data_IF_372868244713
#
_entry.id   IF_372868244713
#
_cell.length_a   1.000
_cell.length_b   1.000
_cell.length_c   1.000
_cell.angle_alpha   90.00
_cell.angle_beta   90.00
_cell.angle_gamma   90.00
#
_symmetry.space_group_name_H-M   'P 1'
#
loop_
_entity.id
_entity.type
_entity.pdbx_description
1 polymer ?
#
# COMPACT_ATOMS: atom_id res chain seq x y z
N UNK A 1 32.62 47.40 -35.00
CA UNK A 1 32.59 46.81 -33.85
C UNK A 1 31.24 47.39 -32.66
N UNK A 2 29.97 46.85 -33.23
CA UNK A 2 29.01 46.91 -32.53
C UNK A 2 29.10 46.76 -30.93
N UNK A 3 28.86 48.00 -30.30
CA UNK A 3 28.51 47.63 -28.73
C UNK A 3 27.17 47.90 -28.36
N UNK A 4 26.83 46.16 -28.15
CA UNK A 4 25.72 45.44 -27.66
C UNK A 4 25.83 46.35 -26.11
N UNK A 5 24.75 47.27 -25.96
CA UNK A 5 24.43 47.98 -25.13
C UNK A 5 23.48 46.72 -24.08
N UNK A 6 23.95 46.43 -22.58
CA UNK A 6 23.02 45.81 -21.87
C UNK A 6 22.07 45.89 -21.61
N UNK A 7 20.46 45.44 -22.07
CA UNK A 7 19.30 45.98 -21.63
C UNK A 7 19.16 46.18 -20.62
N UNK A 8 18.49 47.55 -20.30
CA UNK A 8 17.84 48.02 -19.06
C UNK A 8 17.44 47.20 -18.07
N UNK A 9 18.39 46.49 -17.25
CA UNK A 9 17.24 45.69 -15.59
C UNK A 9 16.39 46.98 -15.01
N UNK A 10 15.30 46.64 -15.90
CA UNK A 10 14.14 47.38 -14.42
C UNK A 10 13.55 46.54 -14.03
N UNK A 11 13.61 46.67 -12.50
CA UNK A 11 12.59 46.14 -11.31
C UNK A 11 11.12 46.30 -12.07
N UNK A 12 10.48 45.47 -11.47
CA UNK A 12 9.02 45.39 -11.80
C UNK A 12 7.93 46.92 -11.16
N UNK A 13 8.86 47.66 -9.91
CA UNK A 13 8.53 48.53 -9.74
C UNK A 13 8.76 50.25 -10.29
N UNK A 14 9.50 49.67 -11.50
CA UNK A 14 9.78 50.67 -12.42
C UNK A 14 9.01 50.53 -13.54
N UNK A 15 8.23 49.64 -13.98
CA UNK A 15 7.69 48.91 -15.10
C UNK A 15 6.48 49.58 -14.98
N UNK A 16 6.11 50.22 -16.50
CA UNK A 16 4.43 51.20 -16.75
C UNK A 16 3.63 49.90 -15.68
N UNK A 17 2.51 50.43 -15.58
CA UNK A 17 1.32 49.85 -14.62
C UNK A 17 0.83 48.83 -15.34
N UNK A 18 0.60 48.91 -16.77
CA UNK A 18 -0.03 47.77 -17.50
C UNK A 18 0.86 46.52 -17.88
N UNK A 19 2.62 47.10 -18.03
CA UNK A 19 3.33 45.96 -18.25
C UNK A 19 3.49 44.77 -17.01
N UNK A 20 3.71 45.96 -15.92
CA UNK A 20 3.51 44.88 -14.37
C UNK A 20 2.47 43.85 -14.57
N UNK A 21 1.23 44.40 -14.29
CA UNK A 21 0.32 43.81 -14.35
C UNK A 21 0.19 42.83 -15.42
N UNK A 22 0.73 42.65 -16.50
CA UNK A 22 0.53 41.83 -17.62
C UNK A 22 1.73 40.75 -17.68
N UNK A 23 2.88 41.04 -16.62
CA UNK A 23 3.63 39.82 -16.20
C UNK A 23 3.06 39.21 -14.99
N UNK A 24 2.59 40.33 -14.12
CA UNK A 24 1.93 39.41 -12.93
C UNK A 24 0.98 38.41 -13.63
N UNK A 25 -0.02 39.20 -14.21
CA UNK A 25 -1.08 37.84 -14.28
C UNK A 25 -0.41 36.74 -15.66
N UNK A 26 0.72 37.42 -16.54
CA UNK A 26 1.04 35.73 -16.93
C UNK A 26 1.84 35.00 -15.91
N UNK A 27 2.66 35.38 -14.97
CA UNK A 27 2.89 34.44 -13.85
C UNK A 27 1.61 33.36 -13.41
N UNK A 28 1.10 34.54 -12.76
CA UNK A 28 0.06 33.91 -11.89
C UNK A 28 -0.49 32.55 -12.66
N UNK A 29 -1.13 33.06 -14.36
CA UNK A 29 -1.60 31.86 -14.80
C UNK A 29 -0.91 30.62 -15.25
N UNK A 30 0.67 30.85 -15.53
CA UNK A 30 1.96 29.91 -15.49
C UNK A 30 1.66 28.75 -14.30
N UNK A 31 2.10 29.78 -12.56
CA UNK A 31 1.72 29.14 -11.57
C UNK A 31 0.73 28.00 -11.47
N UNK A 32 -0.78 28.78 -11.82
CA UNK A 32 -2.10 28.28 -11.73
C UNK A 32 -2.10 26.95 -12.24
N UNK A 33 -1.19 26.58 -13.76
CA UNK A 33 -1.27 26.13 -14.36
C UNK A 33 0.07 24.38 -13.94
N UNK A 34 0.74 24.82 -13.46
CA UNK A 34 1.47 24.24 -12.76
C UNK A 34 0.97 23.22 -11.79
N UNK A 35 -0.08 24.33 -10.90
CA UNK A 35 -0.58 23.41 -9.96
C UNK A 35 -1.84 23.04 -10.10
N UNK A 36 -2.09 23.05 -11.50
CA UNK A 36 -3.29 22.04 -12.16
C UNK A 36 -2.83 20.80 -12.15
N UNK A 37 -1.52 20.22 -12.67
CA UNK A 37 -0.78 19.33 -13.50
C UNK A 37 -0.93 18.25 -12.11
N UNK A 38 -0.97 17.20 -12.22
CA UNK A 38 -1.23 15.92 -11.76
C UNK A 38 0.65 15.14 -11.52
N UNK A 39 1.00 15.95 -10.32
CA UNK A 39 2.60 16.26 -9.91
C UNK A 39 2.27 15.97 -8.16
N UNK A 40 3.76 15.22 -7.57
CA UNK A 40 3.70 15.27 -6.51
C UNK A 40 3.77 16.77 -6.07
N UNK A 41 3.22 16.92 -4.64
CA UNK A 41 3.31 18.21 -3.96
C UNK A 41 4.62 18.72 -4.15
N UNK A 42 6.04 18.52 -3.19
CA UNK A 42 6.91 19.14 -3.71
C UNK A 42 7.68 19.32 -5.18
N UNK A 43 7.15 18.69 -5.49
CA UNK A 43 7.43 18.80 -7.47
C UNK A 43 6.89 20.34 -7.85
N UNK A 44 5.81 20.27 -7.41
CA UNK A 44 4.80 21.24 -7.89
C UNK A 44 4.87 22.79 -7.19
N UNK A 45 5.33 22.92 -5.94
CA UNK A 45 6.09 23.52 -4.79
C UNK A 45 7.22 24.48 -5.35
N UNK A 46 8.12 23.24 -5.95
CA UNK A 46 9.25 23.70 -6.66
C UNK A 46 9.25 24.35 -8.11
N UNK A 47 8.24 24.18 -8.90
CA UNK A 47 8.19 24.87 -10.23
C UNK A 47 7.69 26.19 -10.04
N UNK A 48 6.50 26.18 -8.98
CA UNK A 48 5.69 27.32 -8.67
C UNK A 48 6.70 28.12 -7.83
N UNK A 49 7.54 28.11 -7.06
CA UNK A 49 8.63 28.98 -6.49
C UNK A 49 9.78 29.78 -7.68
N UNK A 50 10.28 28.34 -8.62
CA UNK A 50 10.65 28.68 -9.64
C UNK A 50 10.05 29.70 -10.48
N UNK A 51 9.19 29.64 -10.87
CA UNK A 51 7.93 30.78 -11.88
C UNK A 51 7.82 32.02 -10.93
N UNK A 52 7.94 31.73 -9.79
CA UNK A 52 7.89 33.24 -8.78
C UNK A 52 9.02 33.92 -8.75
N UNK A 53 10.29 33.07 -8.81
CA UNK A 53 11.51 34.04 -8.58
C UNK A 53 12.13 34.36 -10.53
N UNK A 54 11.35 33.74 -11.03
CA UNK A 54 11.73 34.32 -12.52
C UNK A 54 10.67 35.64 -12.91
N UNK A 55 9.81 36.19 -12.11
CA UNK A 55 8.89 37.12 -12.77
C UNK A 55 9.42 38.11 -10.90
N UNK A 56 9.30 38.04 -9.82
CA UNK A 56 10.13 39.28 -9.33
C UNK A 56 11.60 38.90 -9.06
N UNK A 57 12.33 40.20 -10.08
CA UNK A 57 13.57 40.30 -10.62
C UNK A 57 14.56 40.22 -9.30
N UNK A 58 13.83 41.02 -8.03
CA UNK A 58 15.15 41.41 -7.17
C UNK A 58 15.21 39.70 -5.70
N UNK A 59 14.48 39.05 -6.76
CA UNK A 59 14.44 37.54 -6.01
C UNK A 59 15.39 36.40 -6.00
N UNK A 60 16.40 36.93 -5.45
CA UNK A 60 17.55 35.53 -5.50
C UNK A 60 17.39 34.33 -4.74
N UNK A 61 16.75 33.89 -3.73
CA UNK A 61 16.12 32.80 -3.08
C UNK A 61 14.98 32.93 -2.97
N UNK A 62 14.05 31.75 -2.52
CA UNK A 62 13.29 31.40 -1.72
C UNK A 62 12.68 29.97 -1.32
N UNK A 63 11.92 30.08 -0.28
CA UNK A 63 11.17 28.85 0.16
C UNK A 63 9.75 28.76 0.54
N UNK A 64 9.38 27.60 0.44
CA UNK A 64 8.24 27.10 1.03
C UNK A 64 8.48 26.53 2.44
N UNK A 65 8.18 27.25 3.90
CA UNK A 65 8.09 26.49 4.85
C UNK A 65 6.85 25.77 5.14
N UNK A 66 6.57 24.50 5.79
CA UNK A 66 5.06 24.01 5.61
C UNK A 66 5.16 23.52 7.22
N UNK A 67 4.12 23.68 8.04
CA UNK A 67 3.95 23.50 9.74
C UNK A 67 3.69 22.22 9.47
N UNK A 68 4.99 21.60 10.27
CA UNK A 68 4.78 20.19 10.50
C UNK A 68 3.33 19.91 11.85
N UNK A 69 2.65 19.19 11.76
CA UNK A 69 2.11 19.66 13.60
C UNK A 69 2.47 18.27 13.78
N UNK A 70 3.01 17.34 13.88
CA UNK A 70 3.59 15.89 14.22
C UNK A 70 4.80 16.50 14.93
N UNK A 71 6.01 17.54 14.69
CA UNK A 71 7.10 17.94 15.29
C UNK A 71 7.27 19.18 16.27
N UNK A 72 5.41 19.90 15.45
CA UNK A 72 5.20 21.25 15.74
C UNK A 72 6.12 22.13 15.43
N UNK A 73 7.12 22.11 14.10
CA UNK A 73 7.95 23.23 13.34
C UNK A 73 8.20 23.52 12.23
N UNK A 74 8.11 24.18 11.88
CA UNK A 74 8.51 24.77 10.35
C UNK A 74 9.43 23.61 9.64
N UNK A 75 9.08 23.14 8.78
CA UNK A 75 10.12 22.24 7.65
C UNK A 75 10.19 22.77 6.38
N UNK A 76 11.36 23.06 5.76
CA UNK A 76 11.26 23.08 3.95
C UNK A 76 11.07 22.29 3.44
N UNK A 77 9.81 22.51 2.64
CA UNK A 77 9.20 21.41 1.33
C UNK A 77 9.19 21.88 0.11
N UNK A 78 9.88 23.45 0.01
CA UNK A 78 10.70 23.22 -1.68
C UNK A 78 11.39 24.80 -1.46
N UNK A 79 12.70 24.76 -1.66
CA UNK A 79 13.56 25.72 -2.02
C UNK A 79 14.50 26.16 -3.27
N UNK A 80 15.09 27.11 -4.03
CA UNK A 80 15.21 28.01 -4.70
C UNK A 80 16.34 28.56 -4.41
N UNK A 81 18.12 28.66 -5.16
CA UNK A 81 18.70 29.08 -4.41
C UNK A 81 19.26 29.17 -3.06
N UNK A 82 19.18 28.15 -2.25
CA UNK A 82 19.60 27.69 -1.51
C UNK A 82 20.33 26.07 -1.27
N UNK A 83 20.90 25.73 -0.47
CA UNK A 83 21.56 24.64 -0.30
C UNK A 83 19.69 23.54 0.56
N UNK A 84 19.35 22.77 -0.43
CA UNK A 84 18.37 22.16 -0.02
C UNK A 84 18.54 20.89 1.27
N UNK A 85 19.94 20.50 0.83
CA UNK A 85 20.09 19.55 1.79
C UNK A 85 21.05 20.07 3.08
N UNK A 86 21.12 21.08 2.84
CA UNK A 86 21.27 22.18 4.24
C UNK A 86 19.77 22.48 4.84
N UNK A 87 18.54 22.68 4.46
CA UNK A 87 17.70 23.28 4.64
C UNK A 87 16.72 22.04 5.45
N UNK A 88 17.02 20.93 4.76
CA UNK A 88 16.34 19.71 5.94
C UNK A 88 16.69 19.82 7.30
N UNK A 89 17.54 20.25 7.85
CA UNK A 89 17.44 20.68 8.89
C UNK A 89 17.24 21.31 9.70
N UNK A 90 16.67 22.23 8.92
CA UNK A 90 16.08 23.61 9.50
C UNK A 90 14.49 22.99 10.66
N UNK A 91 14.72 23.42 11.62
CA UNK A 91 13.00 23.38 12.19
C UNK A 91 13.09 24.54 12.99
N UNK A 92 12.13 25.61 12.26
CA UNK A 92 11.59 26.93 12.61
C UNK A 92 10.38 26.40 14.22
N UNK A 93 10.02 26.90 15.43
CA UNK A 93 9.49 27.27 16.23
C UNK A 93 7.85 28.26 15.38
N UNK A 94 7.18 28.11 16.59
CA UNK A 94 5.90 29.26 16.12
C UNK A 94 6.53 30.05 16.59
N UNK A 95 6.37 31.51 15.73
CA UNK A 95 6.66 32.88 16.40
C UNK A 95 8.48 32.97 16.13
N UNK A 96 9.00 32.26 16.12
CA UNK A 96 10.33 32.17 15.32
C UNK A 96 10.76 32.60 14.24
N UNK A 97 11.62 33.61 14.58
CA UNK A 97 12.33 34.28 12.96
C UNK A 97 10.95 34.90 12.37
N UNK A 98 11.06 35.22 10.53
CA UNK A 98 10.52 36.26 9.75
C UNK A 98 8.80 35.15 9.74
N UNK A 99 9.78 34.08 9.39
CA UNK A 99 8.52 32.71 9.33
C UNK A 99 7.26 32.48 10.44
N UNK A 100 8.04 32.46 11.53
CA UNK A 100 6.69 32.25 12.36
C UNK A 100 6.31 33.50 12.68
N UNK A 101 6.65 34.84 12.92
CA UNK A 101 5.17 35.88 12.76
C UNK A 101 4.70 36.24 12.06
N UNK A 102 4.78 35.56 10.65
CA UNK A 102 4.01 35.89 9.30
C UNK A 102 3.24 34.66 9.29
N UNK A 103 3.37 33.52 10.01
CA UNK A 103 2.46 32.83 10.35
C UNK A 103 1.46 33.29 11.44
N UNK A 104 1.68 33.26 12.38
CA UNK A 104 1.12 33.91 13.74
C UNK A 104 -0.18 34.87 13.44
N UNK A 105 0.17 36.32 12.89
CA UNK A 105 -0.04 37.16 12.17
C UNK A 105 -1.10 36.84 10.80
N UNK A 106 -0.92 36.08 10.35
CA UNK A 106 -1.46 35.31 9.22
C UNK A 106 -1.46 36.85 8.27
N UNK A 107 -0.39 37.34 8.06
CA UNK A 107 -0.16 38.38 7.36
C UNK A 107 0.67 38.41 6.89
N UNK A 108 0.89 39.23 4.93
CA UNK A 108 1.92 39.30 4.36
C UNK A 108 2.96 40.45 4.82
N UNK A 109 4.38 40.33 4.51
CA UNK A 109 5.34 41.49 5.58
C UNK A 109 6.72 41.47 4.56
N UNK A 110 6.87 43.11 4.73
CA UNK A 110 8.05 43.13 3.54
C UNK A 110 8.80 43.76 4.71
N UNK A 111 10.47 43.42 4.37
CA UNK A 111 11.37 44.00 5.63
C UNK A 111 12.55 44.36 4.32
N UNK A 112 12.70 45.34 4.11
CA UNK A 112 14.00 46.17 3.56
C UNK A 112 14.74 47.03 4.36
N UNK A 113 14.48 47.16 5.54
CA UNK A 113 15.30 47.78 6.42
C UNK A 113 16.41 46.50 7.45
N UNK A 114 17.82 47.25 7.18
CA UNK A 114 18.71 46.20 8.06
C UNK A 114 18.09 45.79 9.47
N UNK A 115 17.89 46.82 10.14
CA UNK A 115 16.89 46.92 11.46
C UNK A 115 16.03 46.14 12.06
N UNK A 116 15.18 46.26 10.97
CA UNK A 116 13.40 45.32 11.13
C UNK A 116 13.73 44.26 10.46
N UNK A 117 14.84 43.58 9.49
CA UNK A 117 15.40 42.33 9.84
C UNK A 117 15.72 41.83 10.81
N UNK A 118 16.80 42.34 11.39
CA UNK A 118 17.54 42.47 12.18
C UNK A 118 16.60 41.70 13.88
N UNK A 119 15.79 42.75 14.02
CA UNK A 119 14.87 42.78 14.90
C UNK A 119 13.98 41.40 14.60
N UNK A 120 13.59 41.04 14.00
CA UNK A 120 12.01 40.20 13.25
C UNK A 120 13.06 38.63 13.01
N UNK A 121 14.74 38.49 13.13
CA UNK A 121 15.39 37.36 12.89
C UNK A 121 15.94 37.19 14.77
N UNK A 122 15.79 37.99 15.14
CA UNK A 122 16.89 37.57 16.00
C UNK A 122 16.33 37.05 17.55
N UNK A 123 15.13 36.20 17.69
CA UNK A 123 14.50 35.57 18.67
C UNK A 123 15.23 33.76 17.27
N UNK A 124 15.59 33.76 16.30
CA UNK A 124 15.86 32.46 15.72
C UNK A 124 17.04 32.09 16.43
N UNK A 125 17.10 30.69 17.10
CA UNK A 125 17.48 29.82 17.53
C UNK A 125 18.85 29.54 17.14
N UNK A 126 20.14 29.35 17.78
CA UNK A 126 21.37 29.14 17.16
C UNK A 126 21.83 28.15 16.08
N UNK A 127 21.08 27.18 16.36
CA UNK A 127 21.61 25.97 15.57
C UNK A 127 20.42 26.54 14.04
N UNK A 128 19.55 26.91 13.89
CA UNK A 128 18.56 27.48 13.00
C UNK A 128 19.46 28.03 11.98
N UNK A 129 20.03 29.39 12.71
CA UNK A 129 20.94 30.11 12.26
C UNK A 129 21.74 29.57 11.56
N UNK A 130 22.92 28.78 12.31
CA UNK A 130 23.74 28.13 11.58
C UNK A 130 23.57 27.32 10.26
N UNK A 131 22.25 26.45 10.17
CA UNK A 131 21.63 25.95 9.12
C UNK A 131 21.16 26.66 8.07
N UNK A 132 21.17 28.15 8.70
CA UNK A 132 20.28 28.92 7.53
C UNK A 132 21.55 29.58 6.86
N UNK A 133 22.56 30.19 7.78
CA UNK A 133 23.95 30.63 7.30
C UNK A 133 24.72 29.79 5.97
N UNK A 134 24.49 28.31 6.29
CA UNK A 134 25.42 27.32 5.60
C UNK A 134 24.50 27.15 4.18
N UNK A 135 23.20 27.51 3.95
CA UNK A 135 22.03 27.30 2.86
C UNK A 135 22.07 28.09 2.26
N UNK A 136 22.15 29.36 2.56
CA UNK A 136 22.45 30.35 2.33
C UNK A 136 23.76 31.15 1.12
N UNK A 137 24.79 30.04 1.87
CA UNK A 137 26.47 30.19 1.76
C UNK A 137 26.81 31.77 1.71
N UNK A 138 26.19 31.99 3.31
CA UNK A 138 26.82 33.18 3.48
C UNK A 138 26.16 33.57 5.11
N UNK A 139 26.88 34.17 5.67
CA UNK A 139 26.48 34.34 7.48
C UNK A 139 25.97 36.19 7.64
N UNK A 140 25.75 36.34 6.16
CA UNK A 140 24.55 37.84 6.08
C UNK A 140 23.08 37.43 5.91
N UNK A 141 22.80 38.87 7.24
CA UNK A 141 21.08 38.59 6.71
C UNK A 141 20.94 38.89 5.45
N UNK A 142 19.53 38.71 5.03
CA UNK A 142 18.93 39.42 3.90
C UNK A 142 18.58 40.54 3.40
N UNK A 143 19.18 41.25 2.85
CA UNK A 143 18.98 43.00 2.48
C UNK A 143 17.62 43.05 2.68
N UNK A 144 16.52 42.30 1.94
CA UNK A 144 15.28 42.75 1.66
C UNK A 144 14.29 41.02 1.67
N UNK A 145 13.04 40.90 2.44
CA UNK A 145 12.87 40.11 2.58
C UNK A 145 10.97 40.02 2.43
N UNK A 146 10.64 39.33 1.57
CA UNK A 146 9.02 39.60 1.14
C UNK A 146 8.35 37.90 1.43
N UNK A 147 7.57 37.83 2.68
CA UNK A 147 6.89 37.00 3.03
C UNK A 147 5.34 36.96 3.31
N UNK A 148 4.74 35.74 2.45
CA UNK A 148 3.43 35.83 3.15
C UNK A 148 3.02 33.98 3.37
N UNK A 149 1.88 34.24 4.25
CA UNK A 149 1.28 33.35 4.50
C UNK A 149 0.60 32.19 3.33
N UNK A 150 0.70 31.14 3.72
CA UNK A 150 -0.22 29.95 3.07
C UNK A 150 -1.15 29.75 4.02
N UNK A 151 -2.77 30.15 3.78
CA UNK A 151 -3.59 30.12 3.92
C UNK A 151 -4.74 29.66 2.96
N UNK A 152 -5.72 28.60 3.63
CA UNK A 152 -6.58 27.96 2.87
C UNK A 152 -8.05 27.74 3.63
N UNK A 153 -9.27 28.16 3.37
CA UNK A 153 -10.01 27.41 4.54
C UNK A 153 -10.19 27.71 5.76
N UNK A 154 -9.13 28.76 6.02
CA UNK A 154 -9.42 29.24 7.23
C UNK A 154 -7.98 28.17 7.83
N UNK A 155 -7.62 26.94 7.72
CA UNK A 155 -6.32 26.40 8.05
C UNK A 155 -5.21 27.37 7.30
N UNK A 156 -3.52 27.21 8.15
CA UNK A 156 -2.87 27.42 8.17
C UNK A 156 -1.74 26.33 7.65
N UNK A 157 -1.07 26.52 6.61
CA UNK A 157 -0.07 25.38 6.34
C UNK A 157 1.14 25.72 6.57
N UNK A 158 1.45 26.85 6.48
CA UNK A 158 2.90 27.42 6.37
C UNK A 158 2.83 28.80 5.76
N UNK A 159 4.63 28.77 5.26
CA UNK A 159 4.76 30.22 4.51
C UNK A 159 5.40 30.44 3.51
N UNK A 160 5.40 31.21 2.35
CA UNK A 160 5.74 31.71 1.27
C UNK A 160 7.33 32.54 1.65
N UNK A 161 8.40 32.58 1.75
CA UNK A 161 9.42 33.48 1.91
C UNK A 161 10.10 33.79 0.42
N UNK A 162 10.64 34.87 0.29
CA UNK A 162 11.50 35.15 -0.97
C UNK A 162 12.29 36.21 -0.27
N UNK A 163 13.74 36.41 -0.55
CA UNK A 163 14.47 36.94 -0.18
C UNK A 163 15.90 37.13 -1.35
N UNK A 164 16.21 38.82 -0.99
CA UNK A 164 17.40 39.65 -1.70
C UNK A 164 18.26 39.31 -0.43
N UNK A 165 19.58 38.43 -1.01
CA UNK A 165 20.65 38.51 -0.14
C UNK A 165 21.70 39.44 -0.43
N UNK A 166 21.90 39.75 -1.87
CA UNK A 166 22.77 40.62 -2.19
C UNK A 166 21.91 41.62 -3.33
N UNK A 167 23.24 42.54 -3.60
CA UNK A 167 23.10 43.82 -4.86
C UNK A 167 22.05 45.04 -4.43
N UNK A 168 21.62 45.76 -5.51
CA UNK A 168 20.97 46.78 -5.17
C UNK A 168 19.26 46.26 -5.31
N UNK A 169 18.35 45.56 -5.73
CA UNK A 169 17.47 45.18 -5.84
C UNK A 169 16.30 45.18 -4.61
N UNK A 170 15.39 45.34 -4.30
CA UNK A 170 14.52 45.54 -3.40
C UNK A 170 13.32 45.22 -3.75
N UNK A 171 12.78 44.79 -2.99
CA UNK A 171 10.76 44.64 -3.09
C UNK A 171 10.33 45.84 -2.75
N UNK A 172 8.53 46.28 -3.16
CA UNK A 172 8.17 47.10 -2.71
C UNK A 172 6.55 46.50 -2.03
N UNK A 173 6.15 47.47 -1.68
CA UNK A 173 4.72 47.35 -0.74
C UNK A 173 4.06 46.84 -2.18
N UNK A 174 3.78 47.02 -3.35
CA UNK A 174 3.31 46.92 -4.47
C UNK A 174 3.53 45.24 -4.87
N UNK A 175 4.24 44.64 -4.44
CA UNK A 175 4.45 43.24 -4.53
C UNK A 175 3.86 42.36 -3.33
N UNK A 176 3.77 42.84 -2.25
CA UNK A 176 2.84 42.24 -1.68
C UNK A 176 1.47 40.91 -1.85
N UNK A 177 0.54 42.12 -2.54
CA UNK A 177 -0.68 41.62 -2.97
C UNK A 177 -0.49 40.36 -4.29
N UNK A 178 0.65 40.56 -4.85
CA UNK A 178 1.07 39.53 -6.05
C UNK A 178 1.38 38.23 -5.08
N UNK A 179 2.48 38.31 -4.15
CA UNK A 179 3.01 37.52 -3.54
C UNK A 179 1.79 36.56 -2.53
N UNK A 180 0.89 37.48 -1.97
CA UNK A 180 -0.19 36.89 -1.22
C UNK A 180 -1.24 35.94 -2.22
N UNK A 181 -1.55 36.47 -3.35
CA UNK A 181 -2.36 35.40 -3.96
C UNK A 181 -1.21 34.38 -4.58
N UNK A 182 -0.06 34.21 -4.94
CA UNK A 182 0.56 33.26 -5.23
C UNK A 182 0.48 32.13 -3.63
N UNK A 183 0.60 32.90 -2.90
CA UNK A 183 0.99 31.57 -1.50
C UNK A 183 -0.77 31.37 -1.56
N UNK A 184 -1.71 31.98 -1.82
CA UNK A 184 -3.18 31.43 -1.79
C UNK A 184 -3.03 30.88 -2.50
N UNK A 185 -2.99 30.23 -3.95
CA UNK A 185 -3.04 29.64 -5.06
C UNK A 185 -2.02 28.12 -4.50
N UNK A 186 -0.99 28.30 -3.45
CA UNK A 186 0.04 27.13 -3.01
C UNK A 186 -1.35 26.84 -1.99
N UNK A 187 -1.91 27.54 -1.23
CA UNK A 187 -2.76 26.97 -0.31
C UNK A 187 -3.61 26.29 -0.85
N UNK A 188 -4.42 26.28 -1.67
CA UNK A 188 -5.49 25.45 -2.58
C UNK A 188 -5.25 24.18 -2.93
N UNK A 189 -3.72 23.93 -3.62
CA UNK A 189 -3.29 23.30 -4.23
C UNK A 189 -2.19 22.27 -2.80
N UNK A 190 -2.20 22.80 -1.90
CA UNK A 190 -2.09 21.65 -0.84
C UNK A 190 -3.04 20.94 -0.09
N UNK A 191 -3.83 22.10 -0.03
CA UNK A 191 -5.75 21.53 0.77
C UNK A 191 -6.01 20.71 -0.14
N UNK A 192 -6.10 20.44 -1.74
CA UNK A 192 -6.76 19.60 -2.65
C UNK A 192 -6.23 18.13 -2.14
N UNK A 193 -3.97 18.27 -2.32
CA UNK A 193 -3.25 17.14 -2.22
C UNK A 193 -3.92 16.42 -1.32
N UNK A 194 -4.25 17.28 -0.08
CA UNK A 194 -4.35 16.60 1.57
C UNK A 194 -5.99 15.98 1.43
N UNK A 195 -7.46 16.57 0.69
CA UNK A 195 -8.28 15.88 0.51
C UNK A 195 -7.88 14.89 -0.09
N UNK A 196 -7.42 14.55 -1.35
CA UNK A 196 -7.40 13.83 -2.16
C UNK A 196 -6.87 12.69 -1.47
N UNK A 197 -5.57 12.51 -0.79
CA UNK A 197 -5.04 11.72 0.21
C UNK A 197 -6.11 11.23 1.11
N UNK A 198 -6.99 12.09 1.95
CA UNK A 198 -7.86 11.38 2.87
C UNK A 198 -8.79 11.16 2.56
N UNK A 199 -9.35 11.15 1.22
CA UNK A 199 -10.25 10.71 -0.06
C UNK A 199 -10.11 9.01 -0.39
N UNK A 200 -8.29 9.01 -0.45
CA UNK A 200 -7.93 7.68 -0.90
C UNK A 200 -8.16 6.92 0.45
N UNK A 201 -7.66 7.05 1.66
CA UNK A 201 -7.84 6.44 3.16
C UNK A 201 -9.00 6.00 3.26
N UNK A 202 -10.34 7.02 3.10
CA UNK A 202 -11.51 6.46 3.47
C UNK A 202 -11.59 5.63 2.30
N UNK A 203 -12.05 5.57 1.14
CA UNK A 203 -12.22 4.43 0.35
C UNK A 203 -11.46 3.45 0.75
N UNK A 204 -10.00 3.45 0.71
CA UNK A 204 -9.55 1.95 0.65
C UNK A 204 -10.57 1.14 2.09
N UNK A 205 -10.84 2.48 3.35
CA UNK A 205 -11.51 1.93 4.35
C UNK A 205 -12.85 1.24 4.23
N UNK A 206 -13.70 2.10 3.49
CA UNK A 206 -15.02 1.62 2.96
C UNK A 206 -14.32 -0.22 1.97
N UNK A 207 -13.66 0.16 1.40
CA UNK A 207 -13.63 -0.97 0.67
C UNK A 207 -13.71 -2.29 1.62
N UNK A 208 -12.23 -2.03 2.46
CA UNK A 208 -12.33 -3.15 3.58
C UNK A 208 -13.27 -3.40 4.46
N UNK A 209 -14.35 -2.83 4.93
CA UNK A 209 -15.53 -2.80 5.56
C UNK A 209 -16.14 -3.58 4.72
N UNK A 210 -16.43 -3.26 3.45
CA UNK A 210 -17.52 -3.75 2.33
C UNK A 210 -17.20 -5.46 1.93
N UNK A 211 -15.88 -5.76 1.72
CA UNK A 211 -15.35 -7.11 1.66
C UNK A 211 -15.23 -7.65 3.27
N UNK A 212 -15.63 -7.36 4.23
CA UNK A 212 -15.70 -7.98 5.61
C UNK A 212 -17.27 -8.10 5.38
N UNK A 213 -17.88 -7.35 5.32
CA UNK A 213 -19.58 -7.22 5.29
C UNK A 213 -20.21 -8.63 4.21
N UNK A 214 -19.44 -8.59 3.17
CA UNK A 214 -19.74 -9.68 2.01
C UNK A 214 -19.15 -11.13 2.62
N UNK A 215 -17.81 -11.14 3.18
CA UNK A 215 -17.56 -11.96 3.91
C UNK A 215 -18.57 -12.85 5.48
N UNK A 216 -19.06 -12.25 5.86
CA UNK A 216 -19.67 -12.66 6.92
C UNK A 216 -21.01 -12.74 6.44
N UNK A 217 -21.59 -12.24 5.32
CA UNK A 217 -23.14 -12.93 4.60
C UNK A 217 -22.58 -14.30 3.89
N UNK A 218 -21.43 -14.34 2.91
CA UNK A 218 -21.04 -15.64 2.52
C UNK A 218 -20.85 -16.89 3.82
N UNK A 219 -20.09 -16.27 4.68
CA UNK A 219 -20.23 -17.41 5.97
C UNK A 219 -21.15 -17.82 6.69
N UNK A 220 -21.86 -16.82 6.94
CA UNK A 220 -23.49 -17.02 7.67
C UNK A 220 -24.19 -17.92 6.80
N UNK A 221 -24.17 -17.95 4.96
CA UNK A 221 -24.54 -18.80 4.61
C UNK A 221 -24.55 -20.20 4.63
N UNK A 222 -23.03 -20.39 4.06
CA UNK A 222 -22.24 -21.52 4.33
C UNK A 222 -22.68 -22.77 5.45
N UNK A 223 -22.48 -21.75 6.92
CA UNK A 223 -22.60 -22.45 7.63
C UNK A 223 -23.62 -23.14 7.73
N UNK A 224 -25.05 -22.25 7.43
CA UNK A 224 -26.47 -22.22 7.68
C UNK A 224 -27.31 -23.84 6.64
N UNK A 225 -26.01 -23.85 5.88
CA UNK A 225 -26.43 -25.05 5.02
C UNK A 225 -26.36 -26.49 5.99
N UNK A 226 -25.22 -26.60 6.30
CA UNK A 226 -24.92 -27.86 7.17
C UNK A 226 -25.53 -27.87 8.72
N UNK A 227 -25.71 -26.80 9.19
CA UNK A 227 -26.64 -26.69 10.41
C UNK A 227 -27.82 -27.23 10.23
N UNK A 228 -28.54 -26.70 9.03
CA UNK A 228 -29.67 -27.30 8.41
C UNK A 228 -29.75 -28.91 8.17
N UNK A 229 -28.81 -29.14 7.74
CA UNK A 229 -29.29 -30.72 7.21
C UNK A 229 -28.87 -31.70 8.50
N UNK A 230 -27.68 -31.18 9.76
CA UNK A 230 -27.93 -31.81 11.04
C UNK A 230 -29.46 -31.78 11.85
N UNK A 231 -29.66 -30.37 11.59
CA UNK A 231 -31.42 -30.30 12.38
C UNK A 231 -31.83 -31.06 11.78
N UNK A 232 -32.12 -31.40 10.17
CA UNK A 232 -32.69 -32.31 9.77
C UNK A 232 -33.06 -33.45 10.17
N UNK A 233 -31.39 -34.25 10.14
CA UNK A 233 -31.67 -35.84 10.51
C UNK A 233 -31.77 -35.79 12.20
N UNK A 234 -31.56 -35.00 13.00
CA UNK A 234 -31.64 -35.09 14.55
C UNK A 234 -33.34 -35.02 14.11
N UNK A 235 -33.68 -33.92 13.84
CA UNK A 235 -35.13 -33.89 13.59
C UNK A 235 -35.88 -35.10 13.55
N UNK A 236 -35.63 -35.79 12.50
CA UNK A 236 -36.11 -36.90 11.59
C UNK A 236 -36.09 -37.88 12.97
N UNK A 237 -34.77 -38.27 13.31
CA UNK A 237 -34.76 -39.23 14.41
C UNK A 237 -35.19 -39.18 15.42
N UNK A 238 -36.14 -37.83 15.85
CA UNK A 238 -36.80 -37.52 16.73
C UNK A 238 -38.11 -38.13 16.60
N UNK A 239 -38.19 -37.96 15.67
CA UNK A 239 -39.80 -37.93 15.48
C UNK A 239 -40.72 -39.84 16.00
N UNK A 240 -41.66 -39.44 16.51
CA UNK A 240 -42.55 -40.77 17.66
C UNK A 240 -43.08 -41.27 16.76
N UNK A 241 -43.83 -40.84 15.36
CA UNK A 241 -44.61 -41.68 14.34
C UNK A 241 -43.78 -41.86 13.50
N UNK A 242 -42.56 -42.06 13.10
CA UNK A 242 -41.71 -42.99 12.40
C UNK A 242 -40.51 -44.21 12.32
N UNK A 243 -40.46 -45.14 12.52
CA UNK A 243 -39.97 -46.02 12.42
C UNK A 243 -39.22 -46.30 11.59
N UNK A 244 -37.76 -46.18 11.71
CA UNK A 244 -36.59 -46.24 10.99
C UNK A 244 -35.71 -47.55 10.94
N UNK A 245 -35.68 -48.10 10.02
CA UNK A 245 -34.66 -49.37 10.48
C UNK A 245 -33.38 -49.07 10.63
N UNK A 246 -32.40 -49.81 11.37
CA UNK A 246 -31.09 -49.40 12.04
C UNK A 246 -29.96 -49.03 10.90
N UNK A 247 -30.65 -49.64 9.91
CA UNK A 247 -29.16 -49.00 8.87
C UNK A 247 -29.59 -47.28 8.60
N UNK A 248 -31.15 -46.95 8.53
CA UNK A 248 -31.46 -45.62 8.11
C UNK A 248 -30.92 -44.93 8.99
N UNK A 249 -31.05 -45.35 10.83
CA UNK A 249 -30.80 -44.64 11.68
C UNK A 249 -29.08 -43.96 11.51
N UNK A 250 -28.45 -45.04 11.34
CA UNK A 250 -26.88 -45.35 11.25
C UNK A 250 -26.58 -44.39 10.30
N UNK A 251 -27.56 -44.00 8.32
CA UNK A 251 -26.92 -43.70 7.39
C UNK A 251 -27.37 -41.43 7.63
N UNK A 252 -28.02 -41.60 8.81
CA UNK A 252 -28.55 -40.31 8.96
C UNK A 252 -27.56 -40.02 10.18
N UNK A 253 -27.10 -40.54 11.08
CA UNK A 253 -26.32 -40.78 11.90
C UNK A 253 -24.62 -40.05 11.35
N UNK A 254 -24.35 -41.25 10.51
CA UNK A 254 -23.59 -40.63 9.23
C UNK A 254 -22.82 -39.51 8.99
N UNK A 255 -24.34 -38.67 8.44
CA UNK A 255 -24.29 -37.81 7.27
C UNK A 255 -24.45 -36.49 8.61
N UNK A 256 -25.42 -36.83 9.46
CA UNK A 256 -24.86 -35.72 11.11
C UNK A 256 -22.95 -35.15 11.20
N UNK A 257 -22.17 -36.58 11.19
CA UNK A 257 -21.10 -36.35 11.83
C UNK A 257 -20.59 -35.46 10.69
N UNK A 258 -20.73 -36.34 9.30
CA UNK A 258 -20.20 -36.05 8.10
C UNK A 258 -20.63 -33.58 7.83
N UNK A 259 -21.45 -33.74 8.01
CA UNK A 259 -21.89 -32.33 8.08
C UNK A 259 -20.81 -31.67 9.55
N UNK A 260 -20.87 -32.39 10.56
CA UNK A 260 -20.18 -31.67 11.61
C UNK A 260 -18.50 -31.80 11.21
N UNK A 261 -17.35 -32.25 10.08
CA UNK A 261 -16.51 -32.57 10.27
C UNK A 261 -16.60 -31.04 8.95
N UNK A 262 -17.81 -31.03 8.27
CA UNK A 262 -17.39 -30.08 7.50
C UNK A 262 -17.86 -28.68 8.22
N UNK A 263 -18.29 -28.30 9.22
CA UNK A 263 -18.56 -27.11 9.86
C UNK A 263 -16.90 -26.67 11.04
N UNK A 264 -16.65 -28.08 11.27
CA UNK A 264 -15.21 -28.01 11.90
C UNK A 264 -13.62 -27.62 11.03
N UNK A 265 -14.22 -27.87 9.67
CA UNK A 265 -13.31 -27.58 8.61
C UNK A 265 -13.28 -25.84 8.19
N UNK A 266 -14.18 -25.87 8.32
CA UNK A 266 -14.78 -24.13 7.49
C UNK A 266 -14.28 -23.41 9.12
N UNK A 267 -14.54 -23.50 10.14
CA UNK A 267 -13.86 -22.79 11.33
C UNK A 267 -12.59 -22.66 11.30
N UNK A 268 -12.09 -23.98 10.96
CA UNK A 268 -10.55 -23.94 11.60
C UNK A 268 -10.52 -22.96 9.71
N UNK A 269 -10.66 -23.40 8.78
CA UNK A 269 -10.13 -21.85 8.18
C UNK A 269 -10.60 -20.82 8.22
N UNK A 270 -11.53 -20.17 8.73
CA UNK A 270 -11.56 -19.19 9.07
C UNK A 270 -10.95 -18.47 10.55
N UNK A 271 -10.37 -19.19 11.36
CA UNK A 271 -9.54 -19.15 11.85
C UNK A 271 -7.89 -18.68 11.90
N UNK A 272 -7.61 -19.30 11.13
CA UNK A 272 -6.13 -19.58 10.15
C UNK A 272 -6.04 -18.56 9.19
N UNK A 273 -7.34 -18.09 8.45
CA UNK A 273 -7.48 -16.62 7.66
C UNK A 273 -7.26 -15.15 8.79
N UNK A 274 -7.84 -15.43 10.15
CA UNK A 274 -7.36 -14.27 10.65
C UNK A 274 -6.60 -13.94 11.30
N UNK A 275 -5.63 -15.58 11.25
CA UNK A 275 -4.11 -14.94 11.99
C UNK A 275 -3.21 -14.88 10.68
N UNK A 276 -3.65 -14.88 9.42
CA UNK A 276 -2.75 -14.93 8.05
C UNK A 276 -3.05 -13.61 7.69
N UNK A 277 -2.74 -12.46 7.88
CA UNK A 277 -1.71 -10.79 7.89
C UNK A 277 -0.27 -11.50 7.53
N UNK A 278 -0.19 -10.81 6.75
CA UNK A 278 1.40 -11.61 5.95
C UNK A 278 2.56 -10.98 7.03
N UNK A 279 2.36 -9.88 7.58
CA UNK A 279 2.99 -9.55 8.79
C UNK A 279 2.96 -10.28 10.28
N UNK A 280 1.74 -11.13 10.72
CA UNK A 280 2.01 -11.93 11.59
C UNK A 280 2.00 -13.81 11.87
N UNK A 281 2.50 -13.77 10.32
CA UNK A 281 2.84 -15.77 10.22
C UNK A 281 3.82 -15.64 11.29
N UNK A 282 4.13 -16.00 12.37
CA UNK A 282 5.14 -16.63 13.10
C UNK A 282 6.08 -17.91 12.51
N UNK A 283 6.46 -18.20 11.54
CA UNK A 283 7.23 -19.19 10.73
C UNK A 283 8.16 -19.79 11.53
N UNK A 284 8.01 -20.90 12.48
CA UNK A 284 9.14 -21.84 13.08
C UNK A 284 9.88 -22.89 12.04
N UNK A 285 11.19 -22.21 11.14
CA UNK A 285 12.04 -22.85 9.96
C UNK A 285 12.83 -24.02 10.64
N UNK A 286 12.21 -24.98 10.47
CA UNK A 286 12.89 -26.08 10.47
C UNK A 286 13.14 -26.99 9.30
N UNK A 287 14.56 -28.24 9.52
CA UNK A 287 14.54 -29.04 8.29
C UNK A 287 13.58 -29.92 8.14
N UNK A 288 12.91 -30.12 6.87
CA UNK A 288 12.00 -30.41 6.85
C UNK A 288 11.60 -31.61 5.69
N UNK A 289 11.42 -32.83 5.81
CA UNK A 289 11.52 -33.94 5.06
C UNK A 289 9.86 -34.27 3.75
N UNK A 290 10.33 -33.35 3.22
CA UNK A 290 8.93 -33.37 2.06
C UNK A 290 8.12 -34.23 2.04
N UNK A 291 9.18 -35.27 1.44
CA UNK A 291 8.43 -36.79 0.90
C UNK A 291 7.78 -37.32 1.93
N UNK A 292 8.51 -37.31 3.30
CA UNK A 292 7.62 -37.76 4.35
C UNK A 292 5.99 -36.73 4.57
N UNK A 293 6.46 -35.69 4.62
CA UNK A 293 4.57 -35.12 4.88
C UNK A 293 3.86 -35.12 3.95
N UNK A 294 4.07 -34.84 2.60
CA UNK A 294 3.39 -35.63 1.26
C UNK A 294 2.87 -37.34 1.58
N UNK A 295 3.43 -37.99 1.94
CA UNK A 295 3.16 -39.42 2.25
C UNK A 295 2.11 -39.23 3.93
N UNK A 296 2.25 -38.70 4.38
CA UNK A 296 1.06 -38.83 5.26
C UNK A 296 0.33 -37.72 4.94
N UNK A 297 0.06 -36.77 4.22
CA UNK A 297 -0.92 -35.90 3.82
C UNK A 297 -1.30 -36.61 2.74
N UNK A 298 -1.23 -37.31 1.54
CA UNK A 298 -1.36 -37.90 0.90
C UNK A 298 -1.90 -38.94 1.52
N UNK A 299 -1.86 -39.67 2.16
CA UNK A 299 -2.81 -41.16 3.28
C UNK A 299 -4.40 -40.78 3.98
N UNK A 300 -3.67 -39.25 4.27
CA UNK A 300 -4.55 -39.00 4.89
C UNK A 300 -6.06 -38.49 4.03
N UNK A 301 -5.81 -38.17 2.92
CA UNK A 301 -6.73 -37.71 1.85
C UNK A 301 -6.97 -39.34 1.33
N UNK A 302 -6.57 -39.77 1.20
CA UNK A 302 -7.02 -41.05 0.48
C UNK A 302 -8.22 -41.82 1.51
N UNK A 303 -7.94 -41.99 3.01
CA UNK A 303 -8.99 -42.61 3.40
C UNK A 303 -9.89 -41.99 3.43
N UNK A 304 -10.00 -40.59 3.38
CA UNK A 304 -11.36 -39.83 2.80
C UNK A 304 -12.27 -39.65 1.62
N UNK A 305 -11.62 -40.71 0.66
CA UNK A 305 -12.15 -40.86 -0.45
C UNK A 305 -12.13 -41.89 -1.02
N UNK A 306 -12.78 -42.94 -1.49
CA UNK A 306 -12.84 -44.17 -2.35
C UNK A 306 -12.81 -44.02 -3.67
N UNK A 307 -13.03 -42.58 -4.17
CA UNK A 307 -13.30 -42.79 -6.18
C UNK A 307 -12.08 -42.25 -6.13
N UNK A 308 -11.13 -41.71 -5.51
CA UNK A 308 -9.63 -40.88 -6.11
C UNK A 308 -8.54 -42.04 -5.61
N UNK A 309 -7.53 -42.25 -6.82
CA UNK A 309 -6.72 -42.83 -6.11
C UNK A 309 -5.49 -42.17 -6.54
N UNK A 310 -4.84 -42.06 -5.30
CA UNK A 310 -3.56 -41.29 -5.38
C UNK A 310 -1.86 -42.08 -5.17
N UNK A 311 -1.27 -41.34 -5.94
CA UNK A 311 -0.11 -41.65 -6.98
C UNK A 311 1.21 -40.46 -6.60
N UNK A 312 1.95 -40.91 -6.33
CA UNK A 312 3.36 -39.81 -5.19
C UNK A 312 4.43 -40.60 -6.46
N UNK A 313 4.66 -39.52 -7.04
CA UNK A 313 6.02 -39.68 -7.58
C UNK A 313 7.29 -38.13 -7.09
N UNK A 314 7.95 -39.03 -6.19
CA UNK A 314 9.11 -38.06 -5.83
C UNK A 314 10.33 -39.07 -5.80
N UNK A 315 11.57 -38.11 -6.47
CA UNK A 315 12.62 -38.71 -6.47
C UNK A 315 13.09 -39.51 -5.17
N UNK A 316 13.90 -40.71 -4.91
CA UNK A 316 14.25 -40.82 -3.71
C UNK A 316 15.51 -40.27 -2.97
N UNK A 317 15.99 -39.50 -3.77
CA UNK A 317 17.29 -38.26 -3.44
C UNK A 317 16.98 -36.62 -3.01
N UNK A 318 15.60 -36.75 -2.85
CA UNK A 318 14.48 -35.55 -2.25
C UNK A 318 15.40 -34.74 -1.45
N UNK A 319 15.95 -33.12 -1.93
CA UNK A 319 16.62 -32.60 -0.88
C UNK A 319 15.96 -32.56 0.27
N UNK A 320 16.27 -32.02 1.35
CA UNK A 320 15.89 -31.17 2.53
C UNK A 320 15.55 -29.91 2.84
N UNK A 321 14.58 -29.36 2.94
CA UNK A 321 14.14 -28.14 2.61
C UNK A 321 13.91 -27.28 4.41
N UNK A 322 14.33 -26.05 4.27
CA UNK A 322 13.55 -25.38 5.42
C UNK A 322 12.17 -24.64 5.24
N UNK A 323 11.25 -25.32 6.67
CA UNK A 323 9.91 -24.63 6.33
C UNK A 323 9.68 -25.76 7.50
N UNK A 324 8.32 -24.86 7.86
CA UNK A 324 7.50 -24.89 9.35
C UNK A 324 6.52 -26.21 9.00
N UNK A 325 6.96 -27.54 9.66
CA UNK A 325 5.90 -28.55 9.27
C UNK A 325 4.49 -28.70 9.18
N UNK A 326 4.05 -27.66 10.41
CA UNK A 326 2.52 -27.26 10.59
C UNK A 326 2.07 -26.36 9.06
N UNK A 327 2.21 -25.68 8.69
CA UNK A 327 2.09 -24.64 8.15
C UNK A 327 2.15 -25.27 6.43
N UNK A 328 3.30 -26.30 6.20
CA UNK A 328 3.41 -26.67 4.60
C UNK A 328 2.16 -27.78 4.50
N UNK A 329 2.01 -28.85 6.07
CA UNK A 329 0.88 -29.62 6.26
C UNK A 329 -0.37 -29.34 5.73
N UNK A 330 -0.66 -27.57 6.07
CA UNK A 330 -2.19 -26.98 5.84
C UNK A 330 -1.84 -26.77 4.16
N UNK A 331 -0.93 -26.70 3.64
CA UNK A 331 -0.77 -25.82 2.30
C UNK A 331 -1.26 -27.41 1.62
N UNK A 332 -0.44 -28.73 1.77
CA UNK A 332 -0.91 -30.21 0.97
C UNK A 332 -2.28 -30.44 1.10
N UNK A 333 -2.81 -30.54 2.50
CA UNK A 333 -4.46 -30.27 2.95
C UNK A 333 -4.90 -29.72 2.05
N UNK A 334 -4.94 -28.20 1.83
CA UNK A 334 -5.69 -27.35 0.84
C UNK A 334 -5.61 -27.83 -0.46
N UNK A 335 -4.48 -27.91 -0.76
CA UNK A 335 -4.33 -28.37 -2.51
C UNK A 335 -5.52 -29.72 -2.37
N UNK A 336 -4.47 -30.55 -1.80
CA UNK A 336 -5.27 -32.25 -1.72
C UNK A 336 -6.77 -32.28 -1.89
N UNK A 337 -7.13 -31.55 -0.83
CA UNK A 337 -8.50 -31.38 -0.47
C UNK A 337 -9.63 -30.45 -2.20
N UNK A 338 -8.71 -29.53 -2.71
CA UNK A 338 -9.50 -29.11 -3.40
C UNK A 338 -9.22 -30.28 -4.91
N UNK A 339 -8.15 -31.09 -5.11
CA UNK A 339 -8.20 -31.68 -6.04
C UNK A 339 -9.05 -33.02 -6.18
N UNK A 340 -9.55 -33.35 -5.06
CA UNK A 340 -10.81 -34.08 -4.80
C UNK A 340 -11.50 -33.59 -4.81
N UNK A 341 -12.25 -32.56 -4.45
CA UNK A 341 -13.28 -31.75 -4.61
C UNK A 341 -13.56 -31.15 -5.73
N UNK A 342 -12.80 -30.98 -6.53
CA UNK A 342 -13.33 -30.76 -7.91
C UNK A 342 -13.32 -31.94 -9.31
N UNK A 343 -12.97 -33.04 -8.63
CA UNK A 343 -12.93 -34.22 -9.15
C UNK A 343 -13.47 -35.50 -9.09
N UNK A 344 -15.49 -34.66 -9.13
CA UNK A 344 -16.80 -35.68 -8.31
C UNK A 344 -16.61 -36.55 -9.01
N UNK A 345 -16.51 -36.90 -10.21
CA UNK A 345 -16.49 -37.80 -11.00
C UNK A 345 -15.29 -39.05 -10.71
N UNK A 346 -14.49 -38.72 -9.05
CA UNK A 346 -13.16 -39.27 -8.89
C UNK A 346 -12.22 -39.35 -9.84
N UNK A 347 -10.88 -40.60 -9.80
CA UNK A 347 -10.03 -40.48 -10.68
C UNK A 347 -8.70 -40.26 -9.81
N UNK A 348 -7.69 -40.17 -10.82
CA UNK A 348 -6.08 -39.86 -10.33
C UNK A 348 -5.99 -38.75 -9.83
N UNK A 349 -5.54 -38.71 -8.90
CA UNK A 349 -4.35 -37.69 -8.36
C UNK A 349 -3.12 -37.89 -8.15
N UNK A 350 -2.05 -37.05 -8.61
CA UNK A 350 -0.74 -37.26 -8.60
C UNK A 350 0.36 -36.77 -8.34
N UNK A 351 0.53 -36.82 -6.98
CA UNK A 351 1.86 -35.45 -6.25
C UNK A 351 3.00 -35.96 -7.12
N UNK A 352 3.86 -34.95 -7.70
CA UNK A 352 5.05 -35.18 -7.74
C UNK A 352 6.02 -33.82 -7.45
N UNK A 353 6.89 -34.58 -7.20
CA UNK A 353 8.13 -33.67 -6.56
C UNK A 353 9.37 -33.81 -7.66
N UNK A 354 9.73 -32.35 -8.16
CA UNK A 354 10.85 -32.02 -8.80
C UNK A 354 11.95 -30.78 -8.30
N UNK A 355 13.43 -31.55 -8.32
CA UNK A 355 14.49 -30.67 -7.98
C UNK A 355 15.08 -30.08 -8.83
N UNK A 356 14.93 -28.66 -9.10
CA UNK A 356 15.46 -27.36 -9.83
C UNK A 356 17.03 -26.98 -8.70
N UNK A 357 17.42 -26.31 -9.40
CA UNK A 357 18.70 -25.11 -9.16
C UNK A 357 18.76 -25.02 -8.23
N UNK A 358 17.59 -24.21 -7.63
CA UNK A 358 17.40 -22.98 -6.49
C UNK A 358 16.48 -23.62 -5.37
N UNK A 359 15.14 -24.32 -6.14
CA UNK A 359 14.49 -24.61 -5.30
C UNK A 359 14.07 -25.91 -5.27
N UNK A 360 12.70 -26.61 -4.63
CA UNK A 360 12.21 -27.98 -4.88
C UNK A 360 11.00 -27.21 -5.50
N UNK A 361 10.12 -28.41 -6.45
CA UNK A 361 8.73 -27.68 -6.72
C UNK A 361 7.48 -28.70 -6.26
N UNK A 362 6.58 -28.76 -5.85
CA UNK A 362 5.99 -30.08 -5.68
C UNK A 362 4.21 -29.49 -6.62
N UNK A 363 4.15 -30.47 -7.35
CA UNK A 363 2.91 -30.65 -8.10
C UNK A 363 1.54 -31.54 -7.94
N UNK A 364 0.17 -30.90 -7.61
CA UNK A 364 -0.89 -31.95 -7.50
C UNK A 364 -1.48 -31.63 -8.92
N UNK A 365 -1.82 -33.35 -9.45
CA UNK A 365 -2.34 -32.77 -10.61
C UNK A 365 -3.54 -33.89 -10.04
N UNK A 366 -4.97 -33.35 -10.74
CA UNK A 366 -6.07 -33.93 -10.65
C UNK A 366 -7.13 -34.45 -12.23
N UNK A 367 -7.60 -35.02 -12.13
CA UNK A 367 -8.80 -35.24 -13.69
C UNK A 367 -9.97 -34.74 -13.55
N UNK A 368 -9.99 -33.24 -12.85
CA UNK A 368 -11.35 -33.04 -12.48
C UNK A 368 -11.78 -32.10 -13.63
N UNK A 369 -12.84 -31.25 -13.20
CA UNK A 369 -13.56 -30.30 -14.22
C UNK A 369 -13.05 -29.08 -14.63
N UNK A 370 -11.51 -29.07 -14.40
CA UNK A 370 -10.70 -27.77 -14.71
C UNK A 370 -11.04 -26.45 -14.61
N UNK A 371 -10.31 -25.41 -15.36
CA UNK A 371 -10.68 -23.55 -14.90
C UNK A 371 -10.40 -23.21 -15.62
N UNK A 372 -11.00 -21.89 -15.68
CA UNK A 372 -11.55 -21.25 -17.20
C UNK A 372 -9.85 -20.11 -16.94
N UNK A 373 -9.40 -19.70 -17.93
CA UNK A 373 -8.69 -18.57 -17.93
C UNK A 373 -8.90 -17.44 -17.49
N UNK A 374 -10.12 -17.20 -17.20
CA UNK A 374 -10.58 -15.82 -16.45
C UNK A 374 -10.56 -16.28 -15.03
N UNK A 375 -10.60 -17.65 -14.79
CA UNK A 375 -11.26 -17.61 -13.09
C UNK A 375 -9.38 -17.75 -12.70
N UNK A 376 -8.63 -18.27 -13.38
CA UNK A 376 -7.52 -18.65 -13.21
C UNK A 376 -6.60 -17.17 -12.20
N UNK A 377 -6.73 -16.69 -12.47
CA UNK A 377 -6.12 -15.15 -12.38
C UNK A 377 -6.65 -15.07 -10.49
N UNK A 378 -8.03 -15.43 -10.62
CA UNK A 378 -8.79 -14.55 -9.60
C UNK A 378 -8.52 -16.18 -8.18
N UNK A 379 -8.10 -17.51 -8.89
CA UNK A 379 -7.89 -18.34 -7.55
C UNK A 379 -7.36 -18.03 -6.63
N UNK A 380 -6.74 -17.21 -6.13
CA UNK A 380 -5.31 -17.17 -4.75
C UNK A 380 -6.24 -15.50 -4.29
N UNK A 381 -7.46 -15.10 -5.11
CA UNK A 381 -8.47 -14.38 -3.96
C UNK A 381 -9.30 -14.59 -2.91
N UNK A 382 -8.72 -13.84 -1.74
CA UNK A 382 -9.70 -14.46 -0.96
C UNK A 382 -11.01 -14.14 -1.50
N UNK A 383 -11.96 -15.86 -0.72
CA UNK A 383 -13.45 -15.81 -0.77
C UNK A 383 -13.82 -16.32 -2.43
N UNK A 384 -12.93 -15.87 -3.41
CA UNK A 384 -13.44 -16.11 -4.84
C UNK A 384 -13.89 -17.66 -4.53
N UNK A 385 -14.60 -17.77 -5.90
CA UNK A 385 -14.90 -19.27 -6.40
C UNK A 385 -15.86 -18.97 -7.30
N UNK A 386 -14.94 -20.34 -7.98
CA UNK A 386 -15.61 -20.30 -9.70
C UNK A 386 -16.87 -21.12 -9.58
N UNK A 387 -17.63 -20.56 -10.30
CA UNK A 387 -19.50 -20.60 -10.83
C UNK A 387 -19.07 -21.27 -11.59
N UNK A 388 -19.56 -22.35 -11.33
CA UNK A 388 -20.21 -23.41 -12.47
C UNK A 388 -21.52 -23.52 -12.72
N UNK A 389 -21.46 -23.11 -14.56
CA UNK A 389 -22.85 -23.20 -15.52
C UNK A 389 -23.55 -24.55 -15.02
N UNK A 390 -23.34 -25.63 -14.34
CA UNK A 390 -23.99 -27.27 -14.68
C UNK A 390 -24.13 -26.99 -13.33
N UNK A 391 -24.77 -26.32 -12.30
CA UNK A 391 -26.00 -26.32 -10.79
C UNK A 391 -25.23 -26.92 -10.07
N UNK A 392 -23.81 -27.42 -10.34
CA UNK A 392 -23.02 -28.08 -9.22
C UNK A 392 -22.49 -27.10 -8.36
N UNK A 393 -23.11 -27.50 -7.07
CA UNK A 393 -22.64 -26.52 -5.88
C UNK A 393 -21.54 -27.40 -5.06
N UNK A 394 -20.41 -26.90 -5.23
CA UNK A 394 -19.58 -27.61 -4.34
C UNK A 394 -18.94 -27.18 -3.42
N UNK A 395 -19.01 -27.27 -1.74
CA UNK A 395 -19.28 -26.41 -0.77
C UNK A 395 -17.80 -25.81 -0.54
N UNK A 396 -17.47 -25.16 0.24
CA UNK A 396 -16.12 -24.22 0.59
C UNK A 396 -16.01 -22.58 0.72
N UNK A 397 -15.25 -22.37 1.78
CA UNK A 397 -15.35 -20.83 1.98
C UNK A 397 -14.48 -19.83 0.81
N UNK A 398 -13.68 -20.48 -0.24
CA UNK A 398 -12.75 -19.81 -1.25
C UNK A 398 -11.58 -19.23 -0.15
N UNK A 399 -10.80 -19.63 0.93
CA UNK A 399 -10.00 -19.35 1.74
C UNK A 399 -8.97 -20.12 1.58
N UNK A 400 -8.44 -21.41 1.26
CA UNK A 400 -7.72 -22.49 1.40
C UNK A 400 -6.89 -21.86 0.06
N UNK A 401 -6.59 -21.37 -1.00
CA UNK A 401 -5.93 -21.19 -1.89
C UNK A 401 -5.23 -20.11 -1.57
N UNK A 402 -5.72 -18.98 -0.76
CA UNK A 402 -5.56 -17.77 -0.48
C UNK A 402 -4.10 -17.91 0.59
N UNK A 403 -5.10 -18.91 1.54
CA UNK A 403 -4.36 -19.47 2.80
C UNK A 403 -2.79 -19.85 2.36
N UNK A 404 -3.05 -20.97 1.67
CA UNK A 404 -1.95 -22.00 0.59
C UNK A 404 -0.71 -20.95 0.07
N UNK A 405 -0.98 -19.85 -0.86
CA UNK A 405 -0.36 -18.82 -1.38
C UNK A 405 0.29 -18.18 0.23
N UNK A 406 -0.36 -17.68 0.40
CA UNK A 406 0.14 -16.68 1.91
C UNK A 406 1.44 -17.68 2.47
N UNK A 407 1.65 -18.76 2.97
CA UNK A 407 2.24 -19.59 3.55
C UNK A 407 3.10 -19.54 2.76
N UNK A 408 3.11 -20.40 2.03
CA UNK A 408 4.39 -20.69 0.54
C UNK A 408 5.28 -19.17 0.19
N UNK A 409 4.44 -18.06 -0.17
CA UNK A 409 5.06 -16.75 -0.05
C UNK A 409 6.10 -16.45 1.40
N UNK A 410 5.38 -16.77 2.38
CA UNK A 410 5.92 -16.31 3.60
C UNK A 410 7.16 -17.51 4.00
N UNK A 411 7.30 -18.87 3.30
CA UNK A 411 8.90 -19.33 3.25
C UNK A 411 9.13 -19.38 1.86
N UNK A 412 9.45 -18.03 1.11
CA UNK A 412 10.03 -17.36 -0.16
C UNK A 412 9.69 -18.41 -1.05
N UNK A 413 8.93 -19.37 -1.24
CA UNK A 413 8.38 -19.81 -2.20
C UNK A 413 7.25 -19.49 -3.31
N UNK A 414 6.75 -19.99 -4.27
CA UNK A 414 5.57 -19.07 -5.01
C UNK A 414 4.66 -20.52 -5.21
N UNK A 415 3.66 -20.33 -5.56
CA UNK A 415 2.66 -20.98 -5.72
C UNK A 415 1.69 -20.88 -7.46
N UNK A 416 1.05 -21.68 -7.90
CA UNK A 416 0.59 -21.42 -9.61
C UNK A 416 0.28 -22.61 -9.66
N UNK A 417 -1.09 -22.04 -10.77
CA UNK A 417 -1.89 -23.28 -11.28
C UNK A 417 -2.17 -23.42 -13.12
N UNK A 418 -1.95 -24.79 -13.21
CA UNK A 418 -2.26 -24.65 -14.83
C UNK A 418 -3.19 -25.64 -14.97
N UNK A 419 -4.48 -25.34 -16.29
CA UNK A 419 -5.95 -26.01 -16.16
C UNK A 419 -6.43 -25.98 -17.17
N UNK A 420 -6.92 -26.66 -17.79
CA UNK A 420 -8.00 -26.76 -18.85
C UNK A 420 -9.29 -27.25 -18.37
N UNK A 421 -10.43 -26.29 -18.61
CA UNK A 421 -11.81 -27.11 -18.67
C UNK A 421 -12.10 -28.54 -19.36
N UNK A 422 -12.51 -28.95 -18.56
CA UNK A 422 -12.32 -30.39 -18.66
C UNK A 422 -11.49 -31.57 -19.04
N UNK A 423 -10.53 -30.88 -18.79
CA UNK A 423 -9.17 -31.69 -18.86
C UNK A 423 -8.59 -32.15 -17.55
N UNK A 424 -8.86 -31.25 -16.34
CA UNK A 424 -8.20 -31.48 -14.93
C UNK A 424 -7.38 -29.82 -14.12
N UNK A 425 -7.01 -29.97 -13.25
CA UNK A 425 -6.09 -29.24 -12.85
C UNK A 425 -4.88 -29.79 -12.88
N UNK A 426 -3.65 -28.79 -12.22
CA UNK A 426 -2.40 -28.92 -11.80
C UNK A 426 -2.05 -27.80 -11.03
N UNK A 427 -1.62 -28.00 -9.72
CA UNK A 427 -1.26 -26.80 -8.73
C UNK A 427 0.20 -27.54 -8.53
N UNK A 428 0.61 -26.31 -8.51
CA UNK A 428 2.36 -26.13 -8.19
C UNK A 428 2.76 -25.73 -7.07
N UNK A 429 3.25 -25.34 -6.53
CA UNK A 429 4.29 -25.04 -5.41
C UNK A 429 5.84 -24.92 -4.88
N UNK A 430 6.73 -24.42 -4.84
CA UNK A 430 8.21 -24.56 -4.58
C UNK A 430 8.11 -24.02 -3.61
N UNK A 431 9.27 -24.43 -2.55
CA UNK A 431 10.18 -23.50 -1.43
C UNK A 431 11.71 -23.48 -1.96
N UNK A 432 12.41 -22.72 -1.17
CA UNK A 432 14.05 -22.98 -1.64
C UNK A 432 14.45 -23.60 -1.01
N UNK A 433 15.47 -24.52 -1.40
CA UNK A 433 16.29 -25.26 -1.24
C UNK A 433 17.22 -24.54 -0.05
N UNK A 434 17.90 -25.36 1.07
CA UNK A 434 18.85 -24.98 2.27
C UNK A 434 20.12 -24.41 1.59
N UNK A 435 20.85 -23.76 1.69
CA UNK A 435 21.76 -23.38 1.03
C UNK A 435 22.57 -24.55 2.68
N UNK A 436 23.08 -25.38 2.46
CA UNK A 436 24.09 -25.55 3.72
C UNK A 436 25.33 -25.36 3.25
N UNK A 437 26.56 -24.64 4.26
CA UNK A 437 27.24 -23.90 3.88
C UNK A 437 27.93 -25.71 3.70
N UNK A 438 29.26 -25.57 2.67
CA UNK A 438 29.86 -26.63 2.44
C UNK A 438 30.19 -27.39 3.63
N UNK A 439 30.33 -28.42 3.67
CA UNK A 439 30.78 -29.31 4.95
C UNK A 439 32.57 -29.31 4.59
N UNK A 440 33.14 -28.32 5.56
CA UNK A 440 34.43 -28.73 5.45
C UNK A 440 35.22 -29.71 5.84
N UNK A 441 35.08 -30.98 4.94
CA UNK A 441 36.02 -32.07 5.46
C UNK A 441 37.34 -31.73 5.82
#
# INVERSE_FOLDING_TARGET
MDTVHPAPQWTLAELPPAERLARELHALTEVAKTLARALELPELLHAALQTLLSVLEPAQVGTVLLWDRASGLFRSAAAIGFDEEALKELGLQAGESITGKVYDESRALLLCREEDIHQAMADMRAANRQVFARAAGTDALPICVLAAPIIAGGQRFGVLVIETLDGPGRFSEQDLPFLQTLADLIALAIDRARLELLADAVRGQRQEERLRSELMAILSHELRHPLTAIKGYSTALLMEDVTFSPDQIREFLESVDRECDIMQTMISEILDSSLIDVDQLNIQREPLRLPQLIHEAAAEAQRRTPLHHMVIEIPPDFPIVEGDPHWIRQVLRNVLDNAIKYSPEGGLIVVRGEVRTNDVVISVADQGLGISPEDIILLFVRYYRVRMSNGYHIPGTGLGLPIARTIIEAHGGRIWVESKVGQGTTLFFSLPKTSLPPTEE
#
